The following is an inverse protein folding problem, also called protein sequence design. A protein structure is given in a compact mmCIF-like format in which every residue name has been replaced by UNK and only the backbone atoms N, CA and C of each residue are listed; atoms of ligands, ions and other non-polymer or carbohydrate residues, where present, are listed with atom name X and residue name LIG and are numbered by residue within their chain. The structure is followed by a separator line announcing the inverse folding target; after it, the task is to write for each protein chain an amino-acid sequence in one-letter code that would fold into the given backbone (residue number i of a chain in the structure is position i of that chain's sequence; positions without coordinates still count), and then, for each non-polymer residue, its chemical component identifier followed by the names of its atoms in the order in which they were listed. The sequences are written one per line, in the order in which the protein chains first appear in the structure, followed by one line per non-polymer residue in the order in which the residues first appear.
data_IF_348125736929
#
_entry.id   IF_348125736929
#
_cell.length_a   1.000
_cell.length_b   1.000
_cell.length_c   1.000
_cell.angle_alpha   90.00
_cell.angle_beta   90.00
_cell.angle_gamma   90.00
#
_symmetry.space_group_name_H-M   'P 1'
#
loop_
_entity.id
_entity.type
_entity.pdbx_description
1 polymer ?
#
# COMPACT_ATOMS: atom_id res chain seq x y z
N UNK A 1 -7.82 8.51 -21.14
CA UNK A 1 -7.41 7.05 -21.40
C UNK A 1 -6.11 6.58 -20.59
N UNK A 2 -4.84 7.50 -20.73
CA UNK A 2 -3.38 7.38 -19.60
C UNK A 2 -4.13 7.24 -17.83
N UNK A 3 -4.72 7.79 -17.51
CA UNK A 3 -5.02 8.05 -16.13
C UNK A 3 -6.24 6.72 -15.81
N UNK A 4 -7.02 6.31 -16.99
CA UNK A 4 -7.75 5.15 -16.02
C UNK A 4 -6.92 3.91 -15.87
N UNK A 5 -5.79 3.92 -17.26
CA UNK A 5 -5.19 2.81 -16.86
C UNK A 5 -4.25 2.73 -15.77
N UNK A 6 -3.86 3.89 -15.32
CA UNK A 6 -2.74 3.69 -14.19
C UNK A 6 -3.11 3.33 -13.41
N UNK A 7 -4.99 3.57 -13.05
CA UNK A 7 -5.39 2.68 -11.47
C UNK A 7 -5.11 1.36 -11.69
N UNK A 8 -4.89 0.46 -12.77
CA UNK A 8 -4.78 -0.71 -13.36
C UNK A 8 -3.87 -1.33 -12.25
N UNK A 9 -2.57 -0.65 -11.36
CA UNK A 9 -1.76 -0.64 -10.64
C UNK A 9 -1.95 -1.48 -9.12
N UNK A 10 -3.54 -0.56 -8.90
CA UNK A 10 -4.03 -1.34 -7.65
C UNK A 10 -4.28 -2.82 -7.62
N UNK A 11 -5.52 -2.79 -8.95
CA UNK A 11 -5.85 -3.84 -9.68
C UNK A 11 -4.36 -5.28 -9.30
N UNK A 12 -3.27 -4.70 -9.70
CA UNK A 12 -2.29 -5.76 -10.01
C UNK A 12 -1.84 -5.76 -8.67
N UNK A 13 -1.59 -4.73 -7.41
CA UNK A 13 -1.38 -4.92 -5.74
C UNK A 13 -2.20 -5.84 -5.63
N UNK A 14 -3.76 -5.90 -5.82
CA UNK A 14 -4.90 -6.69 -4.89
C UNK A 14 -5.12 -8.31 -5.61
N UNK A 15 -4.38 -8.23 -6.60
CA UNK A 15 -4.15 -9.97 -7.28
C UNK A 15 -3.31 -10.56 -6.71
N UNK A 16 -1.58 -9.69 -6.36
CA UNK A 16 -0.79 -10.05 -5.87
C UNK A 16 -0.79 -10.58 -4.44
N UNK A 17 -1.67 -9.83 -3.90
CA UNK A 17 -2.04 -9.66 -2.34
C UNK A 17 -2.74 -11.35 -1.95
N UNK A 18 -3.58 -11.24 -3.44
CA UNK A 18 -4.58 -12.35 -3.00
C UNK A 18 -3.95 -13.74 -3.29
N UNK A 19 -3.01 -13.76 -4.22
CA UNK A 19 -2.13 -14.68 -5.03
C UNK A 19 -1.07 -15.06 -3.61
N UNK A 20 -0.11 -14.25 -2.59
CA UNK A 20 0.33 -14.35 -1.62
C UNK A 20 -0.32 -14.89 -0.05
N UNK A 21 -1.78 -14.53 0.04
CA UNK A 21 -2.16 -14.80 1.25
C UNK A 21 -2.52 -16.61 0.73
N UNK A 22 -2.83 -17.13 -0.61
CA UNK A 22 -2.90 -18.51 -0.95
C UNK A 22 -2.29 -19.27 -1.01
N UNK A 23 -1.10 -18.34 -0.86
CA UNK A 23 0.44 -19.07 -1.18
C UNK A 23 1.02 -19.32 0.54
N UNK A 24 0.66 -18.47 1.36
CA UNK A 24 0.95 -18.57 2.83
C UNK A 24 0.13 -19.83 3.37
N UNK A 25 -1.10 -19.44 2.99
CA UNK A 25 -2.41 -20.62 3.26
C UNK A 25 -2.20 -22.37 2.68
N UNK A 26 -1.58 -22.15 1.85
CA UNK A 26 -1.05 -23.48 1.28
C UNK A 26 0.03 -24.77 2.18
N UNK A 27 0.90 -23.72 2.68
CA UNK A 27 1.81 -24.89 3.47
C UNK A 27 1.22 -24.73 4.83
N UNK A 28 0.15 -24.73 5.16
CA UNK A 28 -0.49 -25.01 6.26
C UNK A 28 -0.95 -26.71 6.39
N UNK A 29 -1.17 -26.98 5.54
CA UNK A 29 -1.08 -28.72 5.90
C UNK A 29 0.05 -29.47 5.82
N UNK A 30 1.26 -28.61 5.02
CA UNK A 30 2.90 -29.51 5.13
C UNK A 30 3.22 -29.25 6.75
N UNK A 31 2.78 -28.48 7.39
CA UNK A 31 3.53 -28.28 8.61
C UNK A 31 2.44 -28.09 10.00
N UNK A 32 1.47 -28.58 9.53
CA UNK A 32 0.17 -29.37 10.99
C UNK A 32 0.20 -27.59 11.89
N UNK A 33 0.10 -28.28 13.06
CA UNK A 33 -0.19 -26.55 14.10
C UNK A 33 0.60 -26.02 13.86
N UNK A 34 2.05 -26.25 13.73
CA UNK A 34 2.99 -24.98 13.46
C UNK A 34 2.74 -24.16 12.16
N UNK A 35 1.96 -24.50 11.10
CA UNK A 35 1.71 -23.90 10.38
C UNK A 35 1.11 -22.52 10.79
N UNK A 36 0.06 -22.42 11.71
CA UNK A 36 -0.94 -21.61 12.04
C UNK A 36 0.59 -20.20 12.49
N UNK A 37 1.33 -20.78 13.29
CA UNK A 37 2.14 -19.69 13.40
C UNK A 37 2.95 -19.00 12.29
N UNK A 38 3.57 -20.00 11.50
CA UNK A 38 4.07 -19.75 10.04
C UNK A 38 3.28 -18.38 9.56
N UNK A 39 1.70 -18.79 9.44
CA UNK A 39 0.83 -18.12 8.86
C UNK A 39 1.04 -16.52 9.11
N UNK A 40 0.80 -16.51 10.97
CA UNK A 40 0.70 -15.41 11.41
C UNK A 40 1.58 -14.35 11.46
N UNK A 41 3.22 -14.85 11.27
CA UNK A 41 4.05 -14.13 11.74
C UNK A 41 4.32 -13.75 9.98
N UNK A 42 4.21 -14.57 8.71
CA UNK A 42 4.13 -14.12 7.55
C UNK A 42 2.44 -13.14 6.92
N UNK A 43 2.18 -13.20 7.54
CA UNK A 43 0.81 -12.55 7.22
C UNK A 43 1.17 -10.84 7.74
N UNK A 44 1.64 -10.75 9.00
CA UNK A 44 2.14 -9.23 9.33
C UNK A 44 3.36 -9.38 8.97
N UNK A 45 4.34 -9.30 8.58
CA UNK A 45 5.48 -9.17 8.40
C UNK A 45 5.64 -8.98 6.88
N UNK A 46 5.24 -10.42 6.02
CA UNK A 46 5.39 -9.88 4.73
C UNK A 46 4.25 -9.65 3.72
N UNK A 47 3.06 -9.83 4.36
CA UNK A 47 1.92 -9.08 3.88
C UNK A 47 0.94 -8.33 3.76
N UNK A 48 1.38 -7.67 5.37
CA UNK A 48 0.83 -6.38 6.29
C UNK A 48 1.79 -5.55 5.87
N UNK A 49 2.94 -5.76 6.51
CA UNK A 49 3.93 -4.57 6.59
C UNK A 49 4.28 -4.55 4.95
N UNK A 50 5.19 -5.24 4.23
CA UNK A 50 5.40 -4.87 3.14
C UNK A 50 5.12 -4.62 1.87
N UNK A 51 3.36 -5.74 1.58
CA UNK A 51 2.82 -4.57 0.49
C UNK A 51 1.73 -4.00 1.19
N UNK A 52 1.70 -3.85 2.62
CA UNK A 52 1.24 -2.34 2.51
C UNK A 52 1.93 -1.23 2.61
N UNK A 53 3.36 -1.21 2.97
CA UNK A 53 3.81 0.00 2.41
C UNK A 53 4.73 0.22 0.85
N UNK A 54 4.31 -0.49 0.59
CA UNK A 54 4.47 -0.72 -1.43
C UNK A 54 3.12 0.03 -1.74
N UNK A 55 1.54 -0.24 -1.31
CA UNK A 55 0.75 -0.04 -1.48
C UNK A 55 0.54 1.76 -0.90
N UNK A 56 0.41 1.62 -0.11
CA UNK A 56 0.75 3.13 0.26
C UNK A 56 1.94 4.24 -0.35
N UNK A 57 2.80 3.57 -0.58
CA UNK A 57 3.98 4.52 -1.84
C UNK A 57 3.38 4.67 -2.72
N UNK A 58 2.43 3.62 -3.33
CA UNK A 58 1.61 3.51 -4.88
C UNK A 58 0.46 4.88 -4.72
N UNK A 59 -0.27 4.58 -3.59
CA UNK A 59 -1.51 5.84 -3.27
C UNK A 59 -0.51 7.10 -3.35
N UNK A 60 0.23 7.36 -2.41
CA UNK A 60 0.90 8.59 -2.11
C UNK A 60 1.59 9.48 -3.41
N UNK A 61 1.91 8.62 -4.30
CA UNK A 61 2.30 9.22 -5.88
C UNK A 61 1.29 9.27 -6.51
N UNK A 62 0.08 8.67 -6.80
CA UNK A 62 -1.36 8.68 -7.14
C UNK A 62 -1.97 10.17 -6.52
N UNK A 63 -1.77 10.35 -5.21
CA UNK A 63 -2.93 11.69 -4.90
C UNK A 63 -1.74 13.00 -5.70
N UNK A 64 -0.31 12.69 -5.00
CA UNK A 64 0.59 13.89 -5.62
C UNK A 64 0.42 14.02 -6.91
N UNK A 65 0.26 13.17 -7.91
CA UNK A 65 0.79 13.30 -9.17
C UNK A 65 -0.48 13.77 -10.10
N UNK A 66 -1.71 13.21 -9.64
CA UNK A 66 -2.99 13.27 -10.10
C UNK A 66 -3.98 13.99 -9.27
N UNK A 67 -3.43 14.29 -8.20
CA UNK A 67 -4.70 15.40 -7.25
C UNK A 67 -4.00 16.56 -7.41
N UNK A 68 -2.42 16.53 -7.10
CA UNK A 68 -1.89 18.04 -7.01
C UNK A 68 -1.51 18.91 -8.46
N UNK A 69 -1.15 18.04 -9.05
CA UNK A 69 -1.08 18.90 -10.83
C UNK A 69 -2.56 19.48 -11.05
N UNK A 70 -3.80 18.70 -10.77
CA UNK A 70 -5.28 18.82 -11.30
C UNK A 70 -5.64 19.95 -10.84
N UNK A 71 -5.58 20.16 -9.22
CA UNK A 71 -6.44 20.86 -8.12
C UNK A 71 -5.30 22.03 -7.38
N UNK A 72 -3.85 21.80 -7.30
CA UNK A 72 -3.25 22.38 -6.96
C UNK A 72 -2.02 23.48 -7.35
N UNK A 73 -2.20 24.70 -7.12
CA UNK A 73 -1.59 25.68 -8.06
C UNK A 73 -1.01 26.15 -7.10
N UNK A 74 0.39 25.93 -6.80
CA UNK A 74 1.76 25.99 -6.59
C UNK A 74 1.52 27.58 -6.33
N UNK A 75 1.59 28.20 -5.17
CA UNK A 75 1.85 29.75 -4.40
C UNK A 75 1.16 30.01 -3.43
N UNK A 76 1.04 29.06 -2.33
CA UNK A 76 0.64 29.35 -0.96
C UNK A 76 2.03 29.94 -0.18
N UNK A 77 1.65 31.00 0.76
CA UNK A 77 2.58 31.35 1.84
C UNK A 77 2.16 30.46 2.53
N UNK A 78 3.42 29.82 3.54
CA UNK A 78 3.21 29.23 4.79
C UNK A 78 3.37 30.29 5.75
N UNK A 79 1.84 29.92 6.64
CA UNK A 79 1.35 30.83 7.47
C UNK A 79 2.40 30.48 8.62
N UNK A 80 3.16 31.83 9.35
CA UNK A 80 3.91 31.66 10.17
C UNK A 80 3.55 32.27 11.70
N UNK A 81 2.65 31.65 12.63
CA UNK A 81 1.69 32.18 13.74
C UNK A 81 2.86 32.82 14.37
N UNK A 82 2.39 34.31 14.64
CA UNK A 82 3.27 35.22 16.09
C UNK A 82 3.36 34.23 16.99
N UNK A 83 4.21 33.25 17.31
CA UNK A 83 3.87 32.56 18.88
C UNK A 83 5.17 33.60 19.47
N UNK A 84 4.39 34.47 20.64
CA UNK A 84 5.45 35.12 21.65
C UNK A 84 5.40 33.62 22.23
N UNK A 85 7.07 33.85 22.73
CA UNK A 85 8.00 33.16 22.87
C UNK A 85 7.99 32.95 24.83
#
# INVERSE_FOLDING_TARGET
LSHTVSYGRILALSLSHGMLSQLLSSAIPALGAAGYIVLAIGTITLVMALEGLVSFTHVLRLTWVEFGFKYFRGGGEEYKPLGVK
#
